data_IF_089864059063
#
_entry.id   IF_089864059063
#
_cell.length_a   1.000
_cell.length_b   1.000
_cell.length_c   1.000
_cell.angle_alpha   90.00
_cell.angle_beta   90.00
_cell.angle_gamma   90.00
#
_symmetry.space_group_name_H-M   'P 1'
#
loop_
_entity.id
_entity.type
_entity.pdbx_description
1 polymer ?
#
# COMPACT_ATOMS: atom_id res chain seq x y z
N UNK A 1 2.94 11.38 -25.95
CA UNK A 1 3.97 12.24 -24.80
C UNK A 1 4.32 11.38 -23.81
N UNK A 2 5.47 10.69 -24.16
CA UNK A 2 5.71 9.44 -22.82
C UNK A 2 6.29 10.71 -21.71
N UNK A 3 5.11 10.26 -21.04
CA UNK A 3 5.11 10.42 -19.27
C UNK A 3 7.04 9.98 -18.45
N UNK A 4 7.88 10.48 -18.60
CA UNK A 4 8.72 10.18 -18.17
C UNK A 4 8.44 9.98 -16.57
N UNK A 5 8.05 9.05 -16.15
CA UNK A 5 7.16 9.56 -14.46
C UNK A 5 8.38 9.71 -13.35
N UNK A 6 8.27 10.66 -12.98
CA UNK A 6 9.44 11.24 -11.96
C UNK A 6 9.47 9.88 -11.01
N UNK A 7 8.90 8.50 -11.07
CA UNK A 7 9.20 7.27 -10.28
C UNK A 7 9.46 6.45 -10.62
N UNK A 8 10.22 5.80 -10.36
CA UNK A 8 11.11 4.31 -11.63
C UNK A 8 9.81 3.10 -10.90
N UNK A 9 9.31 2.76 -10.02
CA UNK A 9 8.55 1.89 -9.00
C UNK A 9 7.36 1.56 -9.57
N UNK A 10 6.71 2.45 -10.55
CA UNK A 10 5.14 2.15 -11.18
C UNK A 10 5.18 1.19 -12.43
N UNK A 11 6.88 1.25 -12.99
CA UNK A 11 7.14 0.80 -14.54
C UNK A 11 7.22 -0.91 -14.04
N UNK A 12 8.59 -0.94 -12.94
CA UNK A 12 8.75 -1.89 -12.51
C UNK A 12 7.56 -2.96 -11.85
N UNK A 13 6.67 -2.29 -10.68
CA UNK A 13 5.88 -2.95 -9.96
C UNK A 13 4.57 -3.48 -11.19
N UNK A 14 3.81 -2.13 -12.48
CA UNK A 14 3.32 -2.72 -13.52
C UNK A 14 3.92 -4.25 -14.37
N UNK A 15 5.21 -3.78 -14.61
CA UNK A 15 5.80 -5.19 -15.14
C UNK A 15 6.07 -6.45 -14.26
N UNK A 16 6.18 -6.40 -13.41
CA UNK A 16 6.18 -6.93 -11.98
C UNK A 16 4.53 -8.07 -12.30
N UNK A 17 3.93 -7.39 -12.28
CA UNK A 17 2.40 -7.94 -12.08
C UNK A 17 2.25 -8.53 -13.18
N UNK A 18 2.74 -8.16 -14.50
CA UNK A 18 2.10 -8.62 -15.58
C UNK A 18 2.82 -9.95 -15.71
N UNK A 19 4.19 -10.17 -14.95
CA UNK A 19 5.01 -11.50 -14.86
C UNK A 19 4.20 -11.96 -14.00
N UNK A 20 4.24 -11.89 -12.77
CA UNK A 20 3.52 -12.54 -11.83
C UNK A 20 1.88 -13.20 -12.36
N UNK A 21 0.87 -12.98 -13.56
CA UNK A 21 0.11 -13.33 -14.34
C UNK A 21 0.30 -15.13 -14.27
N UNK A 22 1.67 -15.45 -15.02
CA UNK A 22 1.96 -16.73 -15.88
C UNK A 22 2.06 -18.16 -14.70
N UNK A 23 2.21 -17.12 -13.33
CA UNK A 23 1.83 -18.04 -11.79
C UNK A 23 0.43 -18.48 -11.33
N UNK A 24 -0.72 -17.82 -11.86
CA UNK A 24 -2.09 -17.65 -11.49
C UNK A 24 -2.28 -19.79 -11.24
N UNK A 25 -1.97 -20.68 -12.32
CA UNK A 25 -2.04 -22.30 -12.49
C UNK A 25 -0.77 -22.52 -11.98
N UNK A 26 0.40 -22.16 -11.77
CA UNK A 26 1.42 -22.88 -11.35
C UNK A 26 2.25 -22.03 -9.73
N UNK A 27 1.35 -21.92 -8.39
CA UNK A 27 1.93 -21.02 -7.29
C UNK A 27 3.06 -21.88 -6.66
N UNK A 28 2.92 -23.20 -7.22
CA UNK A 28 4.39 -23.91 -5.50
C UNK A 28 5.73 -23.58 -7.05
N UNK A 29 5.78 -23.31 -8.45
CA UNK A 29 6.60 -22.51 -8.94
C UNK A 29 6.77 -21.53 -8.19
N UNK A 30 5.96 -20.40 -8.27
CA UNK A 30 6.56 -19.46 -7.46
C UNK A 30 6.74 -19.14 -6.07
N UNK A 31 6.48 -19.88 -5.67
CA UNK A 31 7.32 -20.28 -4.16
C UNK A 31 8.30 -20.62 -3.96
N UNK A 32 9.15 -21.53 -4.98
CA UNK A 32 10.28 -22.37 -5.08
C UNK A 32 10.58 -21.06 -6.06
N UNK A 33 10.45 -20.30 -6.88
CA UNK A 33 11.37 -19.10 -7.56
C UNK A 33 11.63 -18.06 -6.25
N UNK A 34 10.37 -17.80 -4.83
CA UNK A 34 10.45 -16.63 -4.00
C UNK A 34 11.66 -17.40 -2.82
N UNK A 35 11.51 -18.67 -3.21
CA UNK A 35 12.63 -19.62 -1.64
C UNK A 35 13.90 -19.37 -2.37
N UNK A 36 14.43 -19.53 -3.94
CA UNK A 36 15.63 -19.51 -4.45
C UNK A 36 15.94 -17.73 -3.97
N UNK A 37 15.45 -16.84 -4.37
CA UNK A 37 15.27 -15.68 -4.74
C UNK A 37 16.22 -15.29 -3.18
N UNK A 38 15.24 -15.43 -1.93
CA UNK A 38 15.73 -15.64 -0.65
C UNK A 38 17.30 -16.06 -0.09
N UNK A 39 17.26 -17.51 -0.64
CA UNK A 39 18.26 -17.83 -0.42
C UNK A 39 19.64 -17.30 -1.03
N UNK A 40 19.22 -16.61 -2.05
CA UNK A 40 20.53 -16.11 -3.06
C UNK A 40 21.09 -14.52 -2.09
N UNK A 41 19.89 -13.85 -1.65
CA UNK A 41 19.80 -12.57 -0.82
C UNK A 41 20.47 -13.32 0.54
N UNK A 42 20.96 -14.68 1.08
CA UNK A 42 21.00 -15.00 2.35
C UNK A 42 20.05 -14.05 3.10
N UNK A 43 18.64 -14.25 2.87
CA UNK A 43 17.87 -13.88 3.51
C UNK A 43 16.53 -15.29 4.00
N UNK A 44 16.04 -15.48 5.12
CA UNK A 44 15.10 -16.21 5.16
C UNK A 44 13.64 -15.72 4.35
N UNK A 45 12.97 -16.75 3.43
CA UNK A 45 12.06 -16.49 3.39
C UNK A 45 10.95 -16.21 4.43
N UNK A 46 9.94 -14.86 4.41
CA UNK A 46 9.27 -15.05 5.48
C UNK A 46 8.55 -15.78 5.43
N UNK A 47 7.72 -16.36 6.79
CA UNK A 47 7.30 -17.71 7.35
C UNK A 47 5.99 -16.67 6.85
N UNK A 48 5.29 -16.96 6.25
CA UNK A 48 3.35 -16.29 6.06
C UNK A 48 2.42 -17.45 6.87
N UNK A 49 3.00 -18.71 7.48
CA UNK A 49 2.45 -19.82 7.75
C UNK A 49 3.07 -20.26 9.45
N UNK A 50 2.25 -20.67 10.32
CA UNK A 50 2.79 -20.45 11.73
C UNK A 50 3.83 -21.90 11.32
N UNK A 51 5.17 -21.38 11.04
CA UNK A 51 6.43 -22.24 11.19
C UNK A 51 7.15 -22.86 10.33
N UNK A 52 6.15 -22.55 8.86
CA UNK A 52 6.76 -22.97 7.62
C UNK A 52 6.69 -22.65 6.23
N UNK A 53 7.05 -23.24 4.87
CA UNK A 53 6.95 -22.82 3.69
C UNK A 53 6.30 -22.70 3.79
N UNK A 54 5.36 -21.74 2.73
CA UNK A 54 4.08 -21.49 2.17
C UNK A 54 3.54 -22.32 1.48
N UNK A 55 2.54 -23.01 1.83
CA UNK A 55 2.13 -23.91 0.74
C UNK A 55 1.18 -23.57 -0.35
N UNK A 56 0.92 -22.45 -0.45
CA UNK A 56 0.00 -21.06 -1.43
C UNK A 56 0.08 -20.12 -1.65
N UNK A 57 -0.09 -19.13 -2.06
CA UNK A 57 1.11 -17.73 -2.14
C UNK A 57 -0.33 -16.79 -3.13
N UNK A 58 -1.18 -15.93 -2.77
CA UNK A 58 -1.15 -14.64 -3.40
C UNK A 58 -0.32 -13.69 -4.04
N UNK A 59 -0.74 -13.42 -5.06
CA UNK A 59 -0.03 -12.06 -6.01
C UNK A 59 0.23 -10.72 -5.01
N UNK A 60 -0.40 -10.16 -3.80
CA UNK A 60 -0.54 -9.38 -3.30
C UNK A 60 0.22 -9.97 -2.24
N UNK A 61 0.13 -10.99 -1.94
CA UNK A 61 1.27 -11.03 -0.86
C UNK A 61 2.70 -11.06 -1.35
N UNK A 62 3.20 -11.48 -2.33
CA UNK A 62 4.28 -11.01 -2.98
C UNK A 62 5.05 -9.77 -2.81
N UNK A 63 4.27 -9.11 -3.44
CA UNK A 63 4.07 -7.58 -3.40
C UNK A 63 4.94 -7.30 -1.68
N UNK A 64 3.77 -7.56 -1.15
CA UNK A 64 3.80 -7.55 0.25
C UNK A 64 4.98 -8.07 1.00
N UNK A 65 5.96 -9.22 0.18
CA UNK A 65 7.40 -9.65 0.55
C UNK A 65 8.49 -8.06 1.10
N UNK A 66 8.23 -6.96 -0.12
CA UNK A 66 9.19 -5.79 0.27
C UNK A 66 8.35 -4.52 0.22
N UNK A 67 6.96 -4.64 0.54
CA UNK A 67 6.21 -3.80 0.78
C UNK A 67 5.92 -3.41 2.16
N UNK A 68 6.37 -4.01 3.18
CA UNK A 68 6.58 -3.78 4.77
C UNK A 68 7.37 -3.34 5.28
N UNK A 69 7.23 -2.88 6.72
CA UNK A 69 8.52 -2.44 7.49
C UNK A 69 9.82 -2.36 7.84
N UNK A 70 10.47 -2.29 6.30
CA UNK A 70 11.95 -2.63 6.02
C UNK A 70 12.62 -1.67 5.49
N UNK A 71 13.92 -1.63 5.98
CA UNK A 71 14.74 -0.59 5.76
C UNK A 71 14.78 -0.54 4.14
N UNK A 72 14.71 0.99 3.46
CA UNK A 72 14.75 1.28 2.43
C UNK A 72 15.62 -0.06 1.17
N UNK A 73 16.92 0.35 1.51
CA UNK A 73 17.85 -0.41 0.84
C UNK A 73 17.52 -2.41 0.87
N UNK A 74 17.14 -2.46 2.11
CA UNK A 74 16.24 -3.99 1.77
C UNK A 74 15.20 -4.19 1.28
N UNK A 75 14.19 -3.12 1.22
CA UNK A 75 13.04 -3.53 0.23
C UNK A 75 13.64 -3.63 -1.01
N UNK A 76 14.65 -2.41 -1.72
CA UNK A 76 14.91 -2.25 -3.00
C UNK A 76 15.47 -3.77 -3.21
N UNK A 77 16.66 -4.50 -2.31
CA UNK A 77 17.20 -5.58 -2.89
C UNK A 77 15.98 -6.32 -2.87
N UNK A 78 14.98 -6.80 -2.11
CA UNK A 78 13.96 -8.10 -1.86
C UNK A 78 13.14 -7.76 -3.31
N UNK A 79 12.86 -6.27 -3.77
CA UNK A 79 12.14 -6.55 -4.91
C UNK A 79 12.76 -6.44 -6.48
N UNK A 80 14.28 -6.30 -6.52
CA UNK A 80 15.39 -6.26 -7.15
C UNK A 80 15.41 -7.81 -7.72
N UNK A 81 15.40 -8.54 -6.79
CA UNK A 81 15.40 -10.05 -6.42
C UNK A 81 14.44 -10.95 -7.38
N UNK A 82 13.34 -10.59 -6.37
CA UNK A 82 12.05 -11.26 -7.17
C UNK A 82 12.10 -10.72 -8.53
N UNK A 83 12.28 -9.19 -8.75
CA UNK A 83 11.68 -9.02 -10.16
C UNK A 83 12.91 -9.80 -11.49
N UNK A 84 14.02 -9.87 -10.98
CA UNK A 84 15.01 -9.75 -11.58
C UNK A 84 14.75 -11.75 -11.86
N UNK A 85 14.46 -12.57 -10.98
CA UNK A 85 14.43 -13.96 -10.97
C UNK A 85 12.92 -14.08 -11.88
N UNK A 86 11.83 -13.42 -12.10
CA UNK A 86 10.95 -13.20 -12.79
C UNK A 86 10.82 -12.51 -14.41
N UNK A 87 12.08 -12.21 -14.24
CA UNK A 87 12.34 -11.84 -15.85
C UNK A 87 11.62 -10.32 -15.96
N UNK A 88 11.94 -9.08 -14.79
CA UNK A 88 11.35 -7.50 -15.34
C UNK A 88 12.59 -7.61 -15.17
N UNK A 89 12.53 -6.25 -16.61
CA UNK A 89 13.12 -5.54 -17.24
C UNK A 89 13.69 -4.00 -17.07
N UNK A 90 11.99 -3.72 -16.34
CA UNK A 90 11.62 -2.42 -15.71
C UNK A 90 12.98 -1.85 -14.57
N UNK A 91 13.90 -0.66 -14.56
CA UNK A 91 14.68 -0.44 -13.58
C UNK A 91 13.57 -0.12 -12.37
N UNK A 92 14.07 -0.36 -11.35
CA UNK A 92 14.22 -0.01 -9.88
C UNK A 92 15.07 0.64 -9.53
N UNK A 93 15.00 2.14 -9.40
CA UNK A 93 15.69 2.69 -8.58
C UNK A 93 15.60 2.77 -7.15
N UNK A 94 16.60 3.37 -6.16
CA UNK A 94 16.19 3.45 -4.51
C UNK A 94 14.92 4.40 -4.34
N UNK A 95 13.72 4.83 -5.03
CA UNK A 95 12.46 5.23 -4.91
C UNK A 95 11.41 4.78 -4.29
N UNK A 96 10.89 4.58 -3.02
CA UNK A 96 9.73 3.80 -3.14
C UNK A 96 9.23 5.09 -2.17
N UNK A 97 8.99 6.44 -2.45
CA UNK A 97 8.08 7.63 -2.20
C UNK A 97 7.04 7.40 -2.54
N UNK A 98 6.02 7.62 -1.55
CA UNK A 98 4.46 7.04 -2.15
C UNK A 98 4.08 5.44 -2.18
N UNK A 99 4.95 4.76 -1.96
CA UNK A 99 4.21 3.51 -1.90
C UNK A 99 3.97 2.99 -0.63
N UNK A 100 2.53 2.86 -0.55
CA UNK A 100 1.67 2.51 0.80
C UNK A 100 2.77 0.61 1.18
N UNK A 101 3.03 0.81 2.45
CA UNK A 101 3.30 -0.32 2.91
C UNK A 101 2.50 -0.91 3.88
N UNK A 102 3.13 -2.17 4.10
CA UNK A 102 2.09 -2.50 4.99
C UNK A 102 2.61 -2.59 6.94
N UNK A 103 2.24 -2.19 7.96
CA UNK A 103 3.26 -2.18 8.76
C UNK A 103 3.48 -3.31 9.35
N UNK A 104 2.75 -4.82 9.28
CA UNK A 104 3.91 -5.95 9.64
C UNK A 104 3.39 -7.50 8.61
N UNK A 105 3.98 -8.17 8.78
CA UNK A 105 3.76 -9.05 7.15
C UNK A 105 2.32 -9.98 7.72
N UNK A 106 2.19 -10.16 9.24
CA UNK A 106 0.93 -10.45 9.00
C UNK A 106 -0.69 -9.86 8.99
N UNK A 107 -0.22 -8.34 8.25
CA UNK A 107 -1.27 -7.52 7.76
C UNK A 107 -1.38 -8.05 6.11
N UNK A 108 -1.17 -9.15 5.49
CA UNK A 108 -0.88 -9.46 3.86
C UNK A 108 -2.54 -9.57 4.28
N UNK A 109 -2.62 -9.93 2.90
CA UNK A 109 -4.53 -10.30 2.77
C UNK A 109 -4.20 -12.28 3.04
N UNK A 110 -3.53 -12.47 3.40
CA UNK A 110 -3.01 -13.92 3.46
C UNK A 110 -2.22 -14.12 4.57
N UNK A 111 -3.34 -15.24 5.70
CA UNK A 111 -2.75 -15.69 7.00
C UNK A 111 -3.21 -17.50 6.77
N UNK A 112 -2.67 -18.11 7.14
CA UNK A 112 -2.74 -19.25 6.90
C UNK A 112 -4.16 -19.86 7.86
N UNK A 113 -3.75 -19.09 9.26
CA UNK A 113 -4.75 -19.40 10.38
C UNK A 113 -6.32 -18.99 10.63
N UNK A 114 -6.12 -17.62 9.62
CA UNK A 114 -7.73 -16.86 9.06
C UNK A 114 -8.06 -17.05 7.51
N UNK A 115 -7.16 -17.99 6.94
CA UNK A 115 -7.95 -17.99 5.83
C UNK A 115 -8.64 -19.00 5.23
N UNK A 116 -10.02 -18.76 4.46
CA UNK A 116 -11.10 -19.50 4.34
C UNK A 116 -10.34 -20.54 2.94
N UNK A 117 -11.46 -21.69 2.92
CA UNK A 117 -11.35 -22.20 1.35
C UNK A 117 -11.39 -21.19 0.11
N UNK A 118 -10.32 -20.95 -0.84
CA UNK A 118 -10.61 -20.39 -1.62
C UNK A 118 -10.08 -18.93 -1.60
N UNK A 119 -9.77 -18.81 -0.86
CA UNK A 119 -9.28 -16.91 -0.53
C UNK A 119 -8.59 -16.89 -1.52
N UNK A 120 -6.93 -17.65 -1.19
CA UNK A 120 -5.96 -17.50 -2.18
C UNK A 120 -6.51 -17.70 -3.70
N UNK A 121 -7.62 -18.46 -3.69
CA UNK A 121 -7.90 -17.92 -5.72
C UNK A 121 -8.72 -16.57 -5.87
N UNK A 122 -9.75 -16.34 -4.97
CA UNK A 122 -10.18 -15.13 -5.14
C UNK A 122 -9.44 -13.98 -5.17
N UNK A 123 -8.51 -14.30 -4.58
CA UNK A 123 -7.17 -13.01 -4.68
C UNK A 123 -6.54 -12.98 -5.94
N UNK A 124 -6.27 -14.51 -6.46
CA UNK A 124 -5.76 -14.47 -7.51
C UNK A 124 -6.57 -13.78 -8.87
N UNK A 125 -8.01 -13.88 -8.80
CA UNK A 125 -9.24 -13.78 -9.47
C UNK A 125 -9.03 -12.23 -9.77
N UNK A 126 -9.54 -11.43 -8.59
CA UNK A 126 -9.03 -10.15 -7.92
C UNK A 126 -8.36 -9.62 -9.47
N UNK A 127 -7.04 -10.18 -8.79
CA UNK A 127 -5.70 -9.40 -9.67
C UNK A 127 -5.96 -9.88 -11.02
N UNK A 128 -6.16 -10.89 -11.13
CA UNK A 128 -6.75 -10.96 -12.95
C UNK A 128 -7.63 -10.44 -13.38
N UNK A 129 -8.52 -9.59 -13.07
CA UNK A 129 -9.48 -9.12 -13.43
C UNK A 129 -9.22 -7.54 -13.20
N UNK A 130 -8.76 -7.28 -12.34
CA UNK A 130 -7.89 -5.88 -12.15
C UNK A 130 -6.79 -5.27 -13.14
N UNK A 131 -6.16 -6.29 -13.30
CA UNK A 131 -5.15 -6.07 -14.67
C UNK A 131 -6.25 -6.02 -15.96
N UNK A 132 -7.07 -7.13 -16.47
CA UNK A 132 -7.67 -6.63 -17.40
C UNK A 132 -9.03 -5.37 -17.42
N UNK A 133 -9.12 -4.94 -16.61
CA UNK A 133 -9.80 -4.03 -16.19
C UNK A 133 -9.37 -2.86 -16.18
N UNK A 134 -7.98 -2.49 -15.95
CA UNK A 134 -6.41 -1.35 -16.09
C UNK A 134 -6.15 -0.68 -16.92
N UNK A 135 -6.04 -2.24 -17.79
CA UNK A 135 -5.21 -2.05 -19.19
C UNK A 135 -6.40 -1.74 -20.23
N UNK A 136 -7.91 -2.78 -20.15
CA UNK A 136 -9.06 -2.48 -21.03
C UNK A 136 -10.34 -1.75 -20.27
N UNK A 137 -10.58 -0.70 -19.85
CA UNK A 137 -11.75 -0.74 -19.14
C UNK A 137 -12.91 -0.44 -19.88
N UNK A 138 -13.97 -1.52 -19.82
CA UNK A 138 -15.30 -1.88 -20.40
C UNK A 138 -16.13 -1.93 -19.54
N UNK A 139 -17.26 -2.29 -19.90
CA UNK A 139 -18.42 -2.75 -18.93
C UNK A 139 -17.77 -4.34 -18.42
N UNK A 140 -17.93 -4.95 -19.14
CA UNK A 140 -18.10 -6.15 -18.83
C UNK A 140 -16.42 -6.50 -17.88
N UNK A 141 -15.35 -5.61 -18.32
CA UNK A 141 -14.21 -6.07 -17.40
C UNK A 141 -14.51 -5.28 -16.25
N UNK A 142 -15.27 -4.49 -16.09
CA UNK A 142 -15.54 -3.62 -14.67
C UNK A 142 -16.81 -4.02 -14.09
N UNK A 143 -17.32 -4.72 -14.62
CA UNK A 143 -18.53 -5.57 -14.10
C UNK A 143 -17.92 -7.17 -13.18
N UNK A 144 -16.56 -7.90 -14.07
CA UNK A 144 -15.73 -8.78 -13.44
C UNK A 144 -15.45 -8.84 -12.53
N UNK A 145 -14.67 -7.47 -12.22
CA UNK A 145 -13.67 -6.10 -11.32
C UNK A 145 -14.57 -6.34 -9.98
N UNK A 146 -16.14 -5.61 -10.75
CA UNK A 146 -16.39 -5.21 -9.14
C UNK A 146 -16.94 -6.81 -8.53
N UNK A 147 -17.64 -7.49 -9.07
CA UNK A 147 -17.67 -9.01 -8.47
C UNK A 147 -16.48 -10.03 -8.00
N UNK A 148 -14.91 -9.62 -8.50
CA UNK A 148 -14.21 -10.11 -7.61
C UNK A 148 -13.64 -9.52 -6.62
N UNK A 149 -13.64 -7.88 -6.50
CA UNK A 149 -13.53 -7.05 -5.52
C UNK A 149 -14.27 -7.17 -4.22
N UNK A 150 -15.96 -7.41 -4.46
CA UNK A 150 -16.55 -7.82 -3.60
C UNK A 150 -16.96 -8.84 -2.78
N UNK A 151 -15.84 -9.79 -3.16
CA UNK A 151 -15.84 -11.35 -3.38
C UNK A 151 -14.73 -11.29 -2.21
N UNK A 152 -13.55 -10.73 -2.01
CA UNK A 152 -11.95 -10.34 -1.77
C UNK A 152 -12.67 -9.95 -0.31
N UNK A 153 -13.68 -8.47 -0.25
CA UNK A 153 -14.10 -7.61 0.97
C UNK A 153 -14.57 -9.21 2.02
N UNK A 154 -15.14 -9.96 1.64
CA UNK A 154 -15.63 -10.83 2.49
C UNK A 154 -14.60 -11.46 3.21
N UNK A 155 -13.83 -11.56 2.66
CA UNK A 155 -12.91 -12.70 3.22
C UNK A 155 -11.97 -11.79 4.77
N UNK A 156 -11.59 -12.70 5.65
CA UNK A 156 -11.58 -12.12 7.12
C UNK A 156 -10.43 -11.18 6.98
N UNK A 157 -9.23 -11.29 6.58
CA UNK A 157 -8.21 -10.76 6.51
C UNK A 157 -7.89 -9.30 5.25
N UNK A 158 -9.08 -9.46 4.44
CA UNK A 158 -9.59 -7.92 3.53
C UNK A 158 -10.15 -7.52 4.28
N UNK A 159 -9.13 -5.87 4.11
CA UNK A 159 -9.58 -4.37 4.07
C UNK A 159 -8.72 -3.59 3.57
N UNK A 160 -8.45 -2.30 4.12
CA UNK A 160 -7.77 -1.44 3.38
C UNK A 160 -6.46 -1.67 2.58
N UNK A 161 -5.64 -3.27 3.12
CA UNK A 161 -5.26 -4.01 1.93
C UNK A 161 -5.36 -3.90 0.97
N UNK A 162 -6.31 -4.41 0.25
CA UNK A 162 -6.95 -4.92 -0.82
C UNK A 162 -6.65 -3.32 -2.09
N UNK A 163 -6.94 -2.31 -1.69
CA UNK A 163 -6.88 -1.05 -2.37
C UNK A 163 -5.12 -0.61 -2.22
N UNK A 164 -4.86 -0.86 -1.82
CA UNK A 164 -2.97 -0.88 -0.97
C UNK A 164 -2.51 -2.03 -2.50
N UNK A 165 -3.17 -3.35 -2.77
CA UNK A 165 -2.56 -4.21 -3.60
C UNK A 165 -2.87 -3.95 -4.88
N UNK A 166 -3.96 -3.34 -5.05
CA UNK A 166 -4.58 -2.79 -6.66
C UNK A 166 -4.01 -1.59 -7.06
N UNK A 167 -3.24 -0.48 -6.20
CA UNK A 167 -2.76 0.32 -6.40
C UNK A 167 -0.84 0.07 -6.78
N UNK A 168 -0.33 -1.27 -6.01
CA UNK A 168 0.67 -1.95 -6.43
C UNK A 168 1.11 -2.84 -7.72
N UNK A 169 -0.34 -2.68 -8.16
CA UNK A 169 -0.44 -3.79 -9.34
C UNK A 169 -0.42 -2.98 -10.59
N UNK A 170 -1.17 -1.78 -10.95
CA UNK A 170 -1.89 -0.43 -11.73
C UNK A 170 -1.98 0.29 -10.97
N UNK A 171 -0.52 1.15 -10.54
CA UNK A 171 -0.34 2.78 -9.71
C UNK A 171 -0.93 3.48 -10.56
N UNK A 172 -1.48 3.78 -11.48
CA UNK A 172 -1.90 4.49 -12.40
C UNK A 172 -3.82 4.41 -12.69
N UNK A 173 -4.12 3.12 -12.11
CA UNK A 173 -5.24 2.86 -12.31
C UNK A 173 -6.18 2.97 -11.03
N UNK A 174 -5.56 2.83 -10.27
CA UNK A 174 -5.89 2.14 -8.45
C UNK A 174 -5.69 3.21 -7.47
N UNK A 175 -6.76 4.13 -6.97
CA UNK A 175 -6.51 4.90 -5.79
C UNK A 175 -5.91 3.78 -4.84
N UNK A 176 -5.09 4.74 -3.89
CA UNK A 176 -4.63 3.90 -2.65
C UNK A 176 -5.12 4.65 -1.39
N UNK A 177 -6.21 3.88 -0.97
CA UNK A 177 -7.01 3.87 0.52
C UNK A 177 -6.06 3.82 1.72
N UNK A 178 -4.77 3.95 1.95
CA UNK A 178 -4.14 3.59 2.84
C UNK A 178 -4.35 4.66 3.99
N UNK A 179 -4.00 4.53 5.60
CA UNK A 179 -4.41 5.23 6.27
C UNK A 179 -4.18 7.07 5.94
N UNK A 180 -2.65 6.85 5.33
CA UNK A 180 -2.19 8.01 5.00
C UNK A 180 -2.28 8.82 3.83
N UNK A 181 -3.15 8.15 2.85
CA UNK A 181 -3.83 8.97 1.65
C UNK A 181 -5.03 9.03 2.23
N UNK A 182 -5.96 8.63 2.88
CA UNK A 182 -7.37 8.85 3.36
C UNK A 182 -7.09 10.16 3.83
N UNK A 183 -6.31 9.99 5.47
CA UNK A 183 -5.80 11.26 5.96
C UNK A 183 -5.30 12.62 5.01
N UNK A 184 -4.64 12.15 3.82
CA UNK A 184 -4.43 13.20 2.79
C UNK A 184 -5.77 13.54 2.36
N UNK A 185 -6.53 12.94 1.66
CA UNK A 185 -7.54 12.96 1.04
C UNK A 185 -8.81 13.81 1.63
N UNK A 186 -8.86 13.63 2.91
CA UNK A 186 -9.62 14.03 3.86
C UNK A 186 -9.26 15.36 4.32
N UNK A 187 -8.30 15.99 3.99
CA UNK A 187 -7.74 17.42 4.60
C UNK A 187 -8.56 18.16 3.62
N UNK A 188 -8.64 19.51 4.30
CA UNK A 188 -9.13 20.87 3.03
C UNK A 188 -7.95 20.63 2.27
N UNK A 189 -8.70 21.58 1.05
CA UNK A 189 -7.62 22.36 -0.05
C UNK A 189 -6.69 21.23 -0.27
N UNK A 190 -6.84 19.52 -0.52
CA UNK A 190 -6.67 18.33 -1.19
C UNK A 190 -7.20 18.16 -2.31
N UNK A 191 -8.63 18.06 -1.85
CA UNK A 191 -9.58 17.33 -2.56
C UNK A 191 -10.57 18.14 -2.89
N UNK A 192 -11.97 18.09 -3.88
CA UNK A 192 -12.99 18.97 -4.02
C UNK A 192 -13.89 18.36 -2.56
N UNK A 193 -14.60 19.17 -1.87
CA UNK A 193 -15.19 19.00 -0.46
C UNK A 193 -16.28 17.91 -0.16
N UNK A 194 -16.74 17.68 -1.55
CA UNK A 194 -17.30 16.21 -1.58
C UNK A 194 -16.19 14.97 -1.75
N UNK A 195 -15.22 15.13 -2.44
CA UNK A 195 -14.18 13.90 -1.88
C UNK A 195 -13.72 13.78 -0.56
N UNK A 196 -13.46 15.10 0.25
CA UNK A 196 -12.71 15.03 1.79
C UNK A 196 -14.13 14.60 2.64
N UNK A 197 -15.20 14.63 2.43
CA UNK A 197 -16.05 14.89 2.99
C UNK A 197 -16.67 13.40 3.51
N UNK A 198 -16.56 12.33 2.05
CA UNK A 198 -16.77 10.86 1.75
C UNK A 198 -15.65 10.35 2.64
N UNK A 199 -14.34 10.93 1.73
CA UNK A 199 -12.91 10.18 2.67
C UNK A 199 -12.93 9.85 3.84
N UNK A 200 -13.61 10.64 4.73
CA UNK A 200 -13.18 11.80 6.27
C UNK A 200 -14.27 10.39 6.92
N UNK A 201 -15.41 9.94 6.29
CA UNK A 201 -16.68 9.53 6.70
C UNK A 201 -16.51 7.95 6.64
N UNK A 202 -15.15 7.28 5.89
CA UNK A 202 -15.02 5.93 5.34
C UNK A 202 -14.62 5.21 6.99
N UNK A 203 -15.49 4.50 7.24
CA UNK A 203 -15.39 3.45 8.37
C UNK A 203 -14.08 1.83 8.04
N UNK A 204 -14.95 1.59 6.82
CA UNK A 204 -14.24 0.52 5.97
C UNK A 204 -13.93 0.57 4.87
N UNK A 205 -13.43 -0.24 3.93
CA UNK A 205 -13.27 -0.25 2.20
C UNK A 205 -14.29 0.15 1.89
N UNK A 206 -14.81 1.00 0.92
CA UNK A 206 -16.14 0.55 -0.01
C UNK A 206 -16.31 -0.46 -0.76
N UNK A 207 -17.20 -0.61 -0.92
CA UNK A 207 -17.67 -2.35 -1.66
C UNK A 207 -16.96 -1.22 -3.45
N UNK A 208 -17.11 -2.15 -4.37
CA UNK A 208 -16.14 -1.97 -5.79
C UNK A 208 -17.14 -0.77 -6.24
N UNK A 209 -18.17 -0.75 -6.82
CA UNK A 209 -19.21 0.28 -6.92
C UNK A 209 -18.54 1.81 -6.90
N UNK A 210 -18.71 2.04 -5.28
CA UNK A 210 -18.49 3.24 -4.64
C UNK A 210 -16.81 3.34 -4.62
N UNK A 211 -15.93 2.62 -4.61
CA UNK A 211 -14.36 2.36 -5.01
C UNK A 211 -13.62 3.42 -6.02
N UNK A 212 -14.94 1.94 -7.32
CA UNK A 212 -14.46 3.11 -8.60
C UNK A 212 -14.98 4.11 -8.64
N UNK A 213 -16.44 4.78 -7.93
CA UNK A 213 -17.13 5.90 -8.62
C UNK A 213 -16.01 7.00 -7.60
N UNK A 214 -15.33 6.72 -6.72
CA UNK A 214 -14.69 7.37 -5.74
C UNK A 214 -13.34 7.39 -6.27
N UNK A 215 -12.70 6.51 -7.32
CA UNK A 215 -11.35 6.79 -7.96
C UNK A 215 -11.69 7.65 -9.11
N UNK A 216 -12.86 7.64 -9.58
CA UNK A 216 -13.13 8.41 -11.06
C UNK A 216 -13.04 10.35 -10.82
N UNK A 217 -13.88 10.19 -9.65
CA UNK A 217 -13.99 11.77 -8.62
C UNK A 217 -12.81 11.91 -8.46
N UNK A 218 -11.80 11.01 -7.98
CA UNK A 218 -10.30 11.77 -7.94
C UNK A 218 -9.39 11.92 -9.03
N UNK A 219 -10.00 11.62 -9.87
CA UNK A 219 -9.15 11.34 -11.29
C UNK A 219 -9.60 12.56 -11.92
N UNK A 220 -10.54 12.91 -11.86
CA UNK A 220 -11.50 13.94 -12.47
C UNK A 220 -10.58 15.44 -11.32
N UNK A 221 -10.55 15.36 -10.63
CA UNK A 221 -10.32 16.23 -9.73
C UNK A 221 -8.46 16.42 -9.71
N UNK A 222 -7.90 15.70 -9.53
CA UNK A 222 -6.79 15.77 -10.59
C UNK A 222 -6.40 16.18 -11.89
N UNK A 223 -7.25 16.16 -13.02
CA UNK A 223 -7.29 16.29 -14.20
C UNK A 223 -7.34 17.76 -14.67
N UNK A 224 -8.14 18.58 -13.32
CA UNK A 224 -8.45 20.08 -13.06
C UNK A 224 -7.52 20.83 -13.64
N UNK A 225 -6.24 20.44 -13.28
CA UNK A 225 -5.06 21.12 -12.76
C UNK A 225 -4.83 22.09 -11.55
N UNK A 226 -6.44 22.01 -10.67
CA UNK A 226 -6.31 22.52 -9.30
C UNK A 226 -4.87 22.06 -8.34
N UNK A 227 -4.27 21.07 -8.73
CA UNK A 227 -3.40 20.67 -7.43
C UNK A 227 -2.15 20.32 -8.22
N UNK A 228 -1.12 20.08 -7.50
CA UNK A 228 0.17 19.68 -7.96
C UNK A 228 0.63 18.12 -8.31
N UNK A 229 -0.32 17.52 -8.37
CA UNK A 229 -0.35 15.88 -8.54
C UNK A 229 -1.35 15.83 -9.75
N UNK A 230 -0.81 14.97 -10.60
CA UNK A 230 -2.12 14.48 -11.31
C UNK A 230 -1.91 13.20 -11.96
N UNK A 231 -1.08 12.30 -11.12
CA UNK A 231 -1.73 11.14 -11.12
C UNK A 231 -1.69 10.18 -9.73
N UNK A 232 -2.26 9.10 -9.60
CA UNK A 232 -1.90 8.44 -8.40
C UNK A 232 -0.52 8.19 -7.41
N UNK A 233 0.42 7.91 -8.03
CA UNK A 233 1.54 7.79 -7.93
C UNK A 233 1.92 9.27 -7.11
N UNK A 234 1.40 10.75 -7.92
CA UNK A 234 2.24 11.60 -7.29
C UNK A 234 1.38 12.10 -6.22
N UNK A 235 0.06 11.73 -6.30
CA UNK A 235 -1.05 11.82 -4.76
C UNK A 235 -0.30 11.35 -3.94
N UNK A 236 -0.05 9.83 -4.23
CA UNK A 236 0.62 9.12 -2.67
C UNK A 236 1.60 9.79 -2.54
N UNK A 237 2.74 10.06 -3.38
CA UNK A 237 3.99 10.93 -3.08
C UNK A 237 4.11 12.11 -2.42
N UNK A 238 2.72 12.87 -2.47
CA UNK A 238 2.20 14.32 -2.35
C UNK A 238 1.97 14.06 -0.40
N UNK A 239 0.90 13.07 -0.52
CA UNK A 239 0.23 12.42 0.77
C UNK A 239 1.52 12.04 1.65
N UNK A 240 2.51 10.85 1.42
CA UNK A 240 3.97 10.92 1.91
C UNK A 240 4.61 12.60 2.52
N UNK A 241 5.01 13.17 1.54
CA UNK A 241 5.69 13.93 2.12
C UNK A 241 5.38 15.00 2.95
N UNK A 242 3.86 15.60 2.98
CA UNK A 242 3.09 16.12 3.94
C UNK A 242 3.01 15.09 5.15
N UNK A 243 2.85 14.30 5.20
CA UNK A 243 2.76 13.34 6.70
C UNK A 243 3.69 13.07 7.44
N UNK A 244 5.11 13.01 6.87
CA UNK A 244 6.54 13.38 7.36
C UNK A 244 7.00 14.93 7.19
N UNK A 245 6.27 15.78 7.11
CA UNK A 245 6.45 17.37 7.74
C UNK A 245 5.74 16.96 8.86
N UNK A 246 5.00 16.62 8.73
CA UNK A 246 3.46 17.13 10.11
C UNK A 246 4.13 16.03 11.22
N UNK A 247 4.32 14.77 11.22
CA UNK A 247 5.53 14.33 11.69
C UNK A 247 6.10 14.75 12.56
N UNK A 248 7.51 15.50 11.60
CA UNK A 248 8.58 16.34 12.01
C UNK A 248 8.28 17.32 13.13
N UNK A 249 7.24 18.45 12.60
CA UNK A 249 6.84 19.67 13.02
C UNK A 249 6.05 19.14 14.46
N UNK A 250 5.54 17.65 14.59
CA UNK A 250 5.00 17.62 15.89
C UNK A 250 5.60 17.33 16.86
N UNK A 251 6.66 16.64 16.22
CA UNK A 251 7.85 16.24 17.03
C UNK A 251 8.87 17.38 17.66
N UNK A 252 9.36 18.10 17.04
CA UNK A 252 9.74 19.27 17.27
C UNK A 252 9.39 19.86 18.56
N UNK A 253 7.93 19.81 17.81
CA UNK A 253 7.30 21.01 19.14
C UNK A 253 6.67 20.17 20.24
N UNK A 254 6.90 18.77 20.73
CA UNK A 254 6.94 18.24 21.48
C UNK A 254 8.39 18.25 22.17
N UNK A 255 9.49 18.03 21.96
CA UNK A 255 10.78 18.44 22.20
C UNK A 255 11.20 20.02 23.03
N UNK A 256 10.41 21.24 22.26
CA UNK A 256 10.27 22.14 22.88
C UNK A 256 9.34 21.84 23.91
N UNK A 257 8.56 21.67 23.96
CA UNK A 257 7.46 21.48 25.26
C UNK A 257 7.92 21.01 26.55
N UNK A 258 8.95 19.56 26.22
CA UNK A 258 9.65 18.89 27.38
C UNK A 258 10.98 19.68 27.65
N UNK A 259 11.64 20.63 26.77
CA UNK A 259 12.59 21.27 26.78
C UNK A 259 12.14 22.95 27.81
N UNK A 260 11.12 23.07 27.80
CA UNK A 260 10.26 23.97 28.34
C UNK A 260 10.30 23.62 29.71
N UNK A 261 9.44 22.41 29.92
CA UNK A 261 9.19 21.82 31.17
C UNK A 261 10.28 21.46 31.95
N UNK A 262 11.18 20.97 31.71
CA UNK A 262 12.63 20.63 32.04
C UNK A 262 13.25 22.33 32.49
N UNK A 263 13.34 23.43 31.88
CA UNK A 263 13.96 24.27 32.29
C UNK A 263 12.96 25.26 33.60
N UNK A 264 11.49 24.72 33.41
CA UNK A 264 10.93 25.57 33.80
C UNK A 264 11.10 24.59 35.80
N UNK A 265 11.16 23.57 35.44
CA UNK A 265 11.31 22.21 36.95
C UNK A 265 13.03 22.72 37.10
N UNK A 266 13.96 23.22 36.32
CA UNK A 266 14.93 23.38 36.69
C UNK A 266 15.18 25.04 37.58
N UNK A 267 14.07 25.65 37.40
CA UNK A 267 14.14 26.99 37.98
C UNK A 267 12.97 26.97 39.93
N UNK A 268 12.30 26.16 40.03
CA UNK A 268 11.37 25.86 40.54
C UNK A 268 11.47 24.17 41.75
N UNK A 269 12.51 23.98 42.71
CA UNK A 269 12.59 23.49 43.45
C UNK A 269 11.30 22.65 44.34
N UNK A 270 10.23 22.96 43.67
CA UNK A 270 8.99 22.28 44.19
C UNK A 270 7.77 22.11 43.24
N UNK A 271 7.95 21.02 42.73
CA UNK A 271 6.58 20.62 41.93
C UNK A 271 6.40 19.51 41.78
N UNK A 272 5.73 18.41 42.38
CA UNK A 272 5.35 17.31 42.57
C UNK A 272 4.98 17.13 40.89
N UNK A 273 5.31 15.61 40.51
CA UNK A 273 5.93 15.47 38.89
C UNK A 273 4.58 14.92 38.35
N UNK A 274 3.64 15.58 37.78
CA UNK A 274 2.08 14.64 37.35
C UNK A 274 2.59 14.37 35.84
N UNK A 275 2.97 12.93 35.78
CA UNK A 275 3.12 12.17 34.50
C UNK A 275 1.86 12.10 33.81
N UNK A 276 1.66 12.96 32.67
CA UNK A 276 1.06 12.37 31.43
C UNK A 276 1.33 11.67 30.46
N UNK A 277 0.37 10.48 30.62
CA UNK A 277 0.04 9.75 29.78
C UNK A 277 -0.45 10.18 28.07
N UNK A 278 0.98 10.46 26.83
CA UNK A 278 0.05 11.06 25.43
C UNK A 278 -0.66 9.66 25.41
N UNK A 279 -1.80 9.71 25.02
CA UNK A 279 -2.65 8.32 24.05
C UNK A 279 -1.72 8.52 23.02
N UNK A 280 -1.36 7.96 22.30
CA UNK A 280 -0.69 7.76 20.69
C UNK A 280 -2.41 7.12 19.95
N UNK A 281 -2.66 7.28 19.08
CA UNK A 281 -4.09 7.40 18.41
C UNK A 281 -3.15 6.33 17.39
N UNK A 282 -3.36 5.18 17.22
CA UNK A 282 -2.82 4.49 16.69
C UNK A 282 -3.23 2.96 17.06
N UNK A 283 -3.96 2.29 16.57
CA UNK A 283 -4.69 1.12 16.42
C UNK A 283 -6.02 0.59 15.55
#
# INVERSE_FOLDING_TARGET
>A
MTMDSQYSWPRFFMELADKLLAFKDDRQALIATLQHVYAELGMDLPTLDSGGIPTDIDPFTVYGLFNRGLATAKRWTVARGIGGALGVHALLHDDFVGVPTLLNINATLYDQARRGDGDIERLWDLFTVALAYADRPTEQTGAAFCHAYDAVLKQRNASWNVTMGLFWVRPYAYVNLSSRDRWFLSLPDRMPPDVNAEVSQLASPPGAFAYLALRDRVLDAMSSGTYDYTTFPELSACAWRVSEQVNRETKEAGKEKEEVVQAAALGDADVQTVRYWLYAPGR
#
